data_IF_128218312170
#
_entry.id   IF_128218312170
#
_cell.length_a   1.000
_cell.length_b   1.000
_cell.length_c   1.000
_cell.angle_alpha   90.00
_cell.angle_beta   90.00
_cell.angle_gamma   90.00
#
_symmetry.space_group_name_H-M   'P 1'
#
loop_
_entity.id
_entity.type
_entity.pdbx_description
1 polymer ?
#
# COMPACT_ATOMS: atom_id res chain seq x y z
N UNK A 1 -38.92 57.98 55.10
CA UNK A 1 -40.18 57.44 54.90
C UNK A 1 -40.13 57.62 53.43
N UNK A 2 -41.31 56.47 53.42
CA UNK A 2 -41.84 55.56 52.31
C UNK A 2 -41.37 55.04 50.75
N UNK A 3 -41.24 53.84 50.92
CA UNK A 3 -40.94 52.13 50.14
C UNK A 3 -42.54 52.36 49.45
N UNK A 4 -42.09 52.01 48.20
CA UNK A 4 -43.13 51.60 46.87
C UNK A 4 -43.61 52.21 46.24
N UNK A 5 -44.04 52.28 45.03
CA UNK A 5 -44.40 51.32 44.29
C UNK A 5 -44.11 51.06 42.35
N UNK A 6 -43.86 50.13 41.79
CA UNK A 6 -44.56 49.56 40.29
C UNK A 6 -44.63 50.62 39.69
N UNK A 7 -44.00 50.70 38.91
CA UNK A 7 -44.24 50.45 37.33
C UNK A 7 -42.92 50.26 36.52
N UNK A 8 -42.57 48.73 35.83
CA UNK A 8 -42.80 48.03 35.18
C UNK A 8 -42.93 48.32 33.75
N UNK A 9 -42.05 47.42 33.02
CA UNK A 9 -42.02 47.73 31.15
C UNK A 9 -40.47 49.06 30.76
N UNK A 10 -39.48 48.41 31.32
CA UNK A 10 -38.43 48.92 30.72
C UNK A 10 -37.70 47.64 30.08
N UNK A 11 -38.14 46.93 29.13
CA UNK A 11 -38.14 46.98 27.92
C UNK A 11 -36.35 46.39 27.64
N UNK A 12 -36.30 45.15 27.03
CA UNK A 12 -35.33 44.74 25.67
C UNK A 12 -34.35 43.83 26.92
N UNK A 13 -35.08 42.15 27.25
CA UNK A 13 -34.46 41.32 27.22
C UNK A 13 -33.83 41.56 25.81
N UNK A 14 -32.37 41.59 25.05
CA UNK A 14 -32.07 41.17 24.53
C UNK A 14 -30.74 40.40 24.50
N UNK A 15 -31.25 38.89 24.74
CA UNK A 15 -30.41 37.61 24.55
C UNK A 15 -29.73 37.60 23.45
N UNK A 16 -28.80 38.08 22.88
CA UNK A 16 -28.12 37.51 22.09
C UNK A 16 -27.83 36.26 21.99
N UNK A 17 -28.53 35.34 21.74
CA UNK A 17 -28.31 33.77 21.25
C UNK A 17 -27.75 33.58 20.33
N UNK A 18 -25.89 34.06 20.21
CA UNK A 18 -25.21 33.68 18.88
C UNK A 18 -25.84 32.73 18.45
N UNK A 19 -25.92 32.25 17.04
CA UNK A 19 -26.13 30.83 16.55
C UNK A 19 -24.84 30.40 16.43
N UNK A 20 -24.51 29.58 17.21
CA UNK A 20 -23.47 28.67 17.59
C UNK A 20 -23.53 27.91 16.28
N UNK A 21 -23.49 27.97 14.70
CA UNK A 21 -23.32 27.24 13.98
C UNK A 21 -22.22 26.55 14.40
N UNK A 22 -22.29 25.75 15.08
CA UNK A 22 -21.38 24.02 15.21
C UNK A 22 -22.13 23.41 13.41
N UNK A 23 -21.71 23.92 12.59
CA UNK A 23 -21.25 23.25 11.32
C UNK A 23 -20.55 22.22 12.03
N UNK A 24 -21.38 21.35 11.99
CA UNK A 24 -20.89 19.49 11.75
C UNK A 24 -19.98 19.44 10.76
N UNK A 25 -18.34 19.50 11.34
CA UNK A 25 -17.44 19.03 10.17
C UNK A 25 -17.23 17.88 10.09
N UNK A 26 -17.96 16.92 9.08
CA UNK A 26 -17.87 15.82 8.73
C UNK A 26 -16.38 15.91 8.53
N UNK A 27 -15.60 15.22 9.71
CA UNK A 27 -14.22 15.17 9.12
C UNK A 27 -14.14 14.07 7.86
N UNK A 28 -13.63 15.11 6.72
CA UNK A 28 -14.44 14.73 5.41
C UNK A 28 -13.93 15.47 4.07
N UNK A 29 -12.75 15.29 3.88
CA UNK A 29 -11.91 15.56 2.68
C UNK A 29 -11.19 16.95 2.96
N UNK A 30 -9.91 16.99 3.24
CA UNK A 30 -9.22 18.26 3.70
C UNK A 30 -8.61 18.74 2.64
N UNK A 31 -8.83 19.44 1.15
CA UNK A 31 -9.87 19.53 0.14
C UNK A 31 -9.89 21.41 0.22
N UNK A 32 -9.66 22.39 0.15
CA UNK A 32 -10.26 23.81 0.54
C UNK A 32 -10.74 24.36 -0.91
N UNK A 33 -10.49 23.91 -2.19
CA UNK A 33 -10.84 24.26 -3.02
C UNK A 33 -11.50 23.29 -4.44
N UNK A 34 -12.47 23.24 -4.88
CA UNK A 34 -13.06 22.31 -5.94
C UNK A 34 -11.71 21.86 -7.33
N UNK A 35 -11.50 23.05 -7.60
CA UNK A 35 -10.92 23.29 -8.74
C UNK A 35 -9.41 22.37 -8.55
N UNK A 36 -8.69 22.13 -7.42
CA UNK A 36 -7.62 21.82 -6.87
C UNK A 36 -7.79 20.09 -6.47
N UNK A 37 -8.82 19.89 -6.12
CA UNK A 37 -9.33 18.47 -5.98
C UNK A 37 -9.86 17.97 -7.40
N UNK A 38 -10.35 18.82 -8.58
CA UNK A 38 -9.98 17.76 -9.98
C UNK A 38 -8.67 17.60 -10.73
N UNK A 39 -7.29 18.36 -10.33
CA UNK A 39 -6.33 18.14 -10.64
C UNK A 39 -5.64 17.44 -10.13
N UNK A 40 -5.74 17.08 -8.71
CA UNK A 40 -5.05 16.21 -7.75
C UNK A 40 -5.86 14.68 -8.01
N UNK A 41 -7.49 14.03 -8.52
CA UNK A 41 -8.14 13.55 -8.53
C UNK A 41 -7.43 13.15 -10.11
N UNK A 42 -7.42 13.94 -11.17
CA UNK A 42 -6.71 13.23 -12.40
C UNK A 42 -5.17 12.70 -12.37
N UNK A 43 -4.43 13.62 -11.94
CA UNK A 43 -3.24 12.75 -11.20
C UNK A 43 -2.92 11.13 -10.19
N UNK A 44 -4.25 11.66 -9.83
CA UNK A 44 -4.25 10.22 -9.02
C UNK A 44 -4.48 9.47 -10.17
N UNK A 45 -5.67 9.18 -10.76
CA UNK A 45 -6.01 8.25 -11.96
C UNK A 45 -4.72 7.85 -12.73
N UNK A 46 -4.26 8.94 -13.56
CA UNK A 46 -2.86 8.95 -13.76
C UNK A 46 -1.87 7.99 -13.48
N UNK A 47 -1.53 8.45 -12.12
CA UNK A 47 -0.40 7.56 -11.15
C UNK A 47 -1.15 5.78 -11.02
N UNK A 48 -2.41 5.84 -10.69
CA UNK A 48 -2.52 4.58 -10.37
C UNK A 48 -2.88 4.36 -12.08
N UNK A 49 -2.94 4.33 -13.42
CA UNK A 49 -2.69 3.42 -14.46
C UNK A 49 -1.37 3.30 -14.92
N UNK A 50 -0.55 4.06 -14.42
CA UNK A 50 1.26 3.84 -14.96
C UNK A 50 1.48 2.80 -13.95
N UNK A 51 1.22 2.58 -12.37
CA UNK A 51 1.49 2.22 -11.34
C UNK A 51 1.04 0.51 -11.90
N UNK A 52 -0.47 0.54 -12.25
CA UNK A 52 -1.17 -0.50 -12.85
C UNK A 52 -0.07 -1.34 -14.22
N UNK A 53 0.14 -0.52 -14.69
CA UNK A 53 1.06 -1.29 -15.96
C UNK A 53 2.44 -1.16 -15.83
N UNK A 54 2.97 -0.55 -14.64
CA UNK A 54 4.17 -1.35 -13.89
C UNK A 54 4.03 -2.31 -13.13
N UNK A 55 3.27 -2.70 -12.51
CA UNK A 55 3.11 -3.67 -11.63
C UNK A 55 2.45 -4.81 -12.26
N UNK A 56 2.16 -4.77 -13.23
CA UNK A 56 1.37 -5.74 -14.67
C UNK A 56 3.20 -6.24 -15.35
N UNK A 57 4.50 -5.18 -15.26
CA UNK A 57 5.29 -5.91 -15.78
C UNK A 57 6.25 -6.02 -14.58
N UNK A 58 6.29 -5.60 -13.74
CA UNK A 58 7.21 -5.47 -12.33
C UNK A 58 6.78 -7.05 -11.53
N UNK A 59 7.51 -8.22 -11.85
CA UNK A 59 7.40 -9.01 -11.06
C UNK A 59 8.66 -9.23 -9.35
N UNK A 60 8.06 -9.59 -8.55
CA UNK A 60 9.15 -9.90 -7.53
C UNK A 60 8.69 -11.18 -6.69
N UNK A 61 9.99 -12.00 -5.89
CA UNK A 61 10.21 -12.69 -5.34
C UNK A 61 9.91 -12.55 -3.70
N UNK A 62 8.38 -12.58 -3.15
CA UNK A 62 8.14 -11.86 -2.00
C UNK A 62 8.71 -13.51 -1.28
N UNK A 63 8.67 -14.26 -1.54
CA UNK A 63 9.17 -15.71 -0.07
C UNK A 63 8.99 -16.82 -0.92
N UNK A 64 9.99 -17.62 0.03
CA UNK A 64 9.43 -18.92 -0.27
C UNK A 64 9.85 -19.84 0.57
N UNK A 65 8.74 -20.76 0.85
CA UNK A 65 8.48 -21.55 2.02
C UNK A 65 8.15 -23.08 1.70
N UNK A 66 9.36 -23.86 2.12
CA UNK A 66 9.51 -25.83 1.77
C UNK A 66 9.06 -25.82 2.91
N UNK A 67 8.33 -27.14 2.61
CA UNK A 67 7.66 -27.89 3.94
C UNK A 67 8.37 -29.59 3.72
N UNK A 68 9.04 -29.91 4.96
CA UNK A 68 9.80 -31.19 5.11
C UNK A 68 8.95 -32.26 4.07
N UNK A 69 7.77 -32.59 3.79
CA UNK A 69 7.73 -32.98 2.95
C UNK A 69 7.80 -32.75 1.40
N UNK A 70 8.51 -31.99 1.08
CA UNK A 70 9.35 -31.38 -0.29
C UNK A 70 8.12 -30.16 -1.19
N UNK A 71 6.83 -30.37 -0.27
CA UNK A 71 6.30 -29.50 -1.32
C UNK A 71 7.01 -27.87 -0.81
N UNK A 72 6.00 -27.02 -2.11
CA UNK A 72 6.81 -25.68 -1.72
C UNK A 72 5.77 -24.64 -2.28
N UNK A 73 5.35 -23.73 -1.67
CA UNK A 73 5.08 -22.62 -1.79
C UNK A 73 5.67 -21.40 -1.94
N UNK A 74 5.60 -20.57 -3.28
CA UNK A 74 6.27 -19.11 -3.48
C UNK A 74 5.79 -18.09 -3.80
N UNK A 75 6.21 -16.96 -2.92
CA UNK A 75 4.93 -15.57 -3.42
C UNK A 75 5.74 -14.66 -4.02
N UNK A 76 5.14 -14.46 -5.11
CA UNK A 76 5.18 -13.43 -6.36
C UNK A 76 3.71 -12.69 -6.31
N UNK A 77 4.67 -11.28 -6.54
CA UNK A 77 4.05 -9.77 -6.13
C UNK A 77 2.72 -10.02 -5.58
N UNK A 78 3.33 -10.82 -4.07
CA UNK A 78 2.23 -11.12 -2.97
C UNK A 78 1.16 -12.40 -3.01
N UNK A 79 1.37 -12.72 -4.27
CA UNK A 79 0.77 -14.26 -4.33
C UNK A 79 1.12 -15.68 -4.37
N UNK A 80 0.49 -16.16 -2.97
CA UNK A 80 0.71 -17.78 -3.56
C UNK A 80 0.72 -18.17 -4.96
N UNK A 81 1.56 -18.85 -4.97
CA UNK A 81 1.91 -19.94 -6.02
C UNK A 81 2.24 -20.98 -5.36
N UNK A 82 1.68 -22.19 -5.35
CA UNK A 82 2.09 -23.48 -5.21
C UNK A 82 2.59 -24.21 -6.70
N UNK A 83 3.30 -25.20 -6.54
CA UNK A 83 3.55 -26.46 -7.89
C UNK A 83 2.86 -26.51 -8.77
N UNK A 84 1.28 -26.47 -8.50
CA UNK A 84 0.46 -27.04 -9.05
C UNK A 84 -0.21 -25.80 -10.25
N UNK A 85 0.42 -24.20 -9.92
CA UNK A 85 -0.81 -23.03 -9.94
C UNK A 85 -0.07 -22.70 -11.38
N UNK A 86 1.21 -22.65 -11.49
CA UNK A 86 2.28 -22.58 -12.73
C UNK A 86 0.94 -22.28 -13.87
N UNK A 87 0.24 -23.47 -14.29
CA UNK A 87 -0.88 -23.52 -15.63
C UNK A 87 -1.90 -22.21 -14.88
N UNK A 88 -2.01 -22.00 -14.48
CA UNK A 88 -3.05 -21.36 -13.81
C UNK A 88 -2.99 -19.67 -14.04
N UNK A 89 -1.94 -19.59 -13.24
CA UNK A 89 -1.18 -17.94 -13.06
C UNK A 89 0.02 -17.84 -14.33
N UNK A 90 0.17 -18.52 -15.44
CA UNK A 90 1.03 -18.77 -16.46
C UNK A 90 2.68 -18.47 -16.24
N UNK A 91 2.91 -18.58 -14.58
CA UNK A 91 4.49 -18.50 -14.09
C UNK A 91 4.47 -19.30 -13.73
N UNK A 92 5.65 -19.88 -14.63
CA UNK A 92 6.78 -21.20 -14.15
C UNK A 92 7.01 -20.81 -12.53
N UNK A 93 7.33 -21.72 -11.70
CA UNK A 93 8.53 -21.64 -10.84
C UNK A 93 9.35 -22.79 -10.72
N UNK A 94 10.45 -22.53 -10.77
CA UNK A 94 11.92 -23.63 -10.47
C UNK A 94 12.82 -22.94 -9.29
N UNK A 95 12.34 -24.24 -8.35
CA UNK A 95 13.30 -23.97 -6.97
C UNK A 95 14.47 -24.77 -6.93
N UNK A 96 15.68 -24.47 -6.60
CA UNK A 96 16.95 -25.40 -6.79
C UNK A 96 17.39 -25.61 -4.80
N UNK A 97 17.26 -27.02 -4.38
CA UNK A 97 17.87 -27.23 -3.05
C UNK A 97 19.05 -27.01 -2.48
N UNK A 98 19.95 -26.41 -3.64
CA UNK A 98 21.13 -25.84 -3.27
C UNK A 98 21.24 -24.40 -2.71
N UNK A 99 20.36 -23.77 -3.02
CA UNK A 99 20.18 -22.47 -3.10
C UNK A 99 18.49 -21.88 -2.45
N UNK A 100 18.19 -22.08 -1.57
CA UNK A 100 16.56 -22.12 -1.14
C UNK A 100 15.85 -20.47 -0.85
N UNK A 101 16.90 -19.58 -1.35
CA UNK A 101 16.89 -18.22 -1.33
C UNK A 101 16.34 -17.96 -2.52
N UNK A 102 16.46 -18.17 -3.49
CA UNK A 102 16.25 -17.90 -4.71
C UNK A 102 15.46 -19.06 -5.77
N UNK A 103 14.74 -18.50 -6.69
CA UNK A 103 13.74 -19.33 -7.45
C UNK A 103 14.34 -18.99 -8.80
N UNK A 104 14.25 -19.43 -9.84
CA UNK A 104 13.95 -18.82 -11.09
C UNK A 104 12.36 -19.06 -11.79
N UNK A 105 12.21 -17.88 -12.36
CA UNK A 105 10.42 -17.61 -12.63
C UNK A 105 11.05 -17.63 -13.95
N UNK A 106 9.73 -18.28 -14.72
CA UNK A 106 9.78 -18.08 -16.47
C UNK A 106 8.39 -17.72 -16.47
N UNK A 107 7.58 -16.25 -16.89
CA UNK A 107 6.30 -16.34 -17.21
C UNK A 107 6.13 -16.63 -18.56
N UNK A 108 5.18 -17.31 -19.00
CA UNK A 108 5.08 -18.10 -20.18
C UNK A 108 6.15 -18.80 -20.75
N UNK A 109 6.50 -17.83 -22.06
CA UNK A 109 7.50 -18.26 -23.02
C UNK A 109 8.57 -17.53 -23.10
N UNK A 110 8.75 -16.22 -22.05
CA UNK A 110 9.44 -15.57 -21.85
C UNK A 110 10.95 -16.47 -21.07
N UNK A 111 12.18 -15.86 -21.32
CA UNK A 111 13.06 -16.00 -20.39
C UNK A 111 13.27 -16.30 -19.13
N UNK A 112 13.77 -17.52 -18.71
CA UNK A 112 14.19 -17.86 -17.06
C UNK A 112 14.66 -16.52 -16.22
N UNK A 113 14.01 -15.78 -15.47
CA UNK A 113 14.58 -15.20 -14.64
C UNK A 113 14.78 -15.41 -13.13
N UNK A 114 16.69 -15.66 -13.03
CA UNK A 114 16.42 -15.72 -11.67
C UNK A 114 16.45 -14.66 -10.47
N UNK A 115 15.47 -14.34 -9.29
CA UNK A 115 15.47 -13.68 -8.55
C UNK A 115 15.54 -14.24 -7.01
N UNK A 116 15.67 -13.30 -6.25
CA UNK A 116 16.21 -13.64 -4.78
C UNK A 116 15.10 -13.01 -3.84
N UNK A 117 14.89 -13.67 -2.70
CA UNK A 117 13.84 -13.15 -1.85
C UNK A 117 13.78 -12.07 -1.94
N UNK A 118 12.99 -10.88 -1.59
CA UNK A 118 13.17 -9.51 -1.54
C UNK A 118 13.53 -8.62 -2.95
N UNK A 119 13.84 -9.66 -4.08
CA UNK A 119 14.59 -8.80 -5.21
C UNK A 119 12.67 -8.28 -5.96
N UNK A 120 12.96 -7.64 -6.86
CA UNK A 120 12.09 -6.74 -7.69
C UNK A 120 12.60 -7.23 -9.29
N UNK A 121 11.79 -7.40 -10.10
CA UNK A 121 12.37 -6.86 -11.55
C UNK A 121 11.18 -6.28 -12.28
N UNK A 122 11.62 -5.32 -13.44
CA UNK A 122 10.35 -5.05 -13.88
C UNK A 122 10.75 -5.83 -15.28
N UNK A 123 9.83 -6.69 -15.89
CA UNK A 123 10.12 -7.21 -17.41
C UNK A 123 10.05 -6.37 -18.58
N UNK A 124 9.56 -5.75 -18.39
CA UNK A 124 9.57 -4.47 -19.54
C UNK A 124 11.47 -3.66 -19.58
N UNK A 125 11.69 -3.18 -18.65
CA UNK A 125 12.86 -2.70 -18.57
C UNK A 125 13.78 -3.59 -18.47
N UNK A 126 14.45 -4.93 -17.59
CA UNK A 126 14.92 -5.95 -17.25
C UNK A 126 15.85 -5.00 -16.00
N UNK A 127 15.19 -3.50 -15.18
CA UNK A 127 15.53 -3.01 -14.26
C UNK A 127 15.18 -3.93 -13.40
N UNK A 128 16.51 -3.82 -12.07
CA UNK A 128 16.60 -5.12 -10.94
C UNK A 128 16.06 -4.17 -9.83
N UNK A 129 15.54 -4.19 -8.75
CA UNK A 129 15.42 -3.78 -7.49
C UNK A 129 15.53 -4.41 -6.18
N UNK A 130 16.51 -4.40 -5.25
CA UNK A 130 16.48 -4.99 -4.02
C UNK A 130 16.23 -3.93 -3.06
N UNK A 131 14.85 -4.80 -2.85
CA UNK A 131 13.99 -3.63 -1.86
C UNK A 131 14.23 -2.65 -0.52
N UNK A 132 15.19 -3.52 -0.66
CA UNK A 132 16.10 -3.13 1.07
C UNK A 132 16.69 -1.62 0.94
N UNK A 133 16.90 -1.34 -0.30
CA UNK A 133 17.50 0.09 -0.72
C UNK A 133 19.03 0.56 -0.13
N UNK A 134 20.09 -0.78 -0.28
CA UNK A 134 21.23 -1.14 0.36
C UNK A 134 21.43 -1.11 2.08
N UNK A 135 20.49 -1.45 2.87
CA UNK A 135 20.30 -1.85 4.24
C UNK A 135 21.22 -2.73 4.54
N UNK A 136 22.36 -3.01 5.88
CA UNK A 136 22.98 -4.24 6.04
C UNK A 136 22.27 -4.46 7.08
N UNK A 137 22.58 -5.93 7.32
CA UNK A 137 22.18 -6.57 9.11
C UNK A 137 23.09 -7.00 9.67
N UNK A 138 23.80 -6.74 10.32
CA UNK A 138 24.94 -7.29 11.43
C UNK A 138 24.34 -7.79 12.45
N UNK A 139 24.40 -9.43 12.11
CA UNK A 139 24.32 -10.39 13.48
C UNK A 139 25.08 -10.15 14.56
N UNK A 140 25.02 -10.16 15.98
CA UNK A 140 26.22 -10.38 16.76
C UNK A 140 26.83 -11.83 16.70
N UNK A 141 28.05 -11.70 17.13
CA UNK A 141 28.52 -13.12 16.88
C UNK A 141 28.21 -13.90 17.82
N UNK A 142 28.21 -15.13 17.34
CA UNK A 142 27.84 -16.45 18.33
C UNK A 142 28.32 -16.54 19.74
N UNK A 143 28.31 -16.71 21.02
CA UNK A 143 28.91 -16.39 21.94
C UNK A 143 29.01 -17.86 22.42
N UNK A 144 30.17 -18.74 22.12
CA UNK A 144 29.75 -20.17 22.54
C UNK A 144 30.11 -20.35 24.00
#
# INVERSE_FOLDING_TARGET
>A
MKRAYCLVLGLLVTSTTWPAHAASTPLGRLFFTPEKRLTLERQRLSKIQETQTLEGATMSLDGIVQRSSGKSTVWINGRAQDEHDAARTGVSVRLTPKDPGQAQLSPGEESPTQLKVGEAINRATGERNDRLGGGTVKTPASRH
#
